data_IF_288685728912
#
_entry.id   IF_288685728912
#
_cell.length_a   1.000
_cell.length_b   1.000
_cell.length_c   1.000
_cell.angle_alpha   90.00
_cell.angle_beta   90.00
_cell.angle_gamma   90.00
#
_symmetry.space_group_name_H-M   'P 1'
#
loop_
_entity.id
_entity.type
_entity.pdbx_description
1 polymer ?
#
# COMPACT_ATOMS: atom_id res chain seq x y z
N UNK A 1 -8.02 5.98 -18.00
CA UNK A 1 -8.19 4.51 -17.25
C UNK A 1 -8.90 3.98 -16.84
N UNK A 2 -9.94 3.23 -17.08
CA UNK A 2 -10.93 2.52 -15.99
C UNK A 2 -10.45 1.88 -15.06
N UNK A 3 -11.36 2.56 -14.13
CA UNK A 3 -10.69 1.93 -12.51
C UNK A 3 -11.05 0.72 -12.56
N UNK A 4 -11.98 -0.07 -12.57
CA UNK A 4 -12.29 -1.64 -13.03
C UNK A 4 -11.45 -2.02 -13.65
N UNK A 5 -10.47 -1.69 -14.93
CA UNK A 5 -9.60 -2.61 -15.34
C UNK A 5 -8.19 -2.44 -14.43
N UNK A 6 -7.56 -1.03 -14.02
CA UNK A 6 -6.88 -1.16 -12.51
C UNK A 6 -7.28 -2.11 -11.79
N UNK A 7 -8.35 -1.90 -10.96
CA UNK A 7 -8.57 -3.03 -10.14
C UNK A 7 -8.25 -4.25 -10.30
N UNK A 8 -8.75 -4.94 -11.32
CA UNK A 8 -8.60 -6.50 -12.09
C UNK A 8 -7.03 -6.47 -12.52
N UNK A 9 -6.51 -5.29 -12.70
CA UNK A 9 -4.97 -6.12 -13.20
C UNK A 9 -4.11 -6.17 -11.34
N UNK A 10 -4.34 -5.15 -10.90
CA UNK A 10 -3.72 -5.62 -9.18
C UNK A 10 -4.25 -6.56 -8.60
N UNK A 11 -5.16 -6.80 -8.55
CA UNK A 11 -5.66 -8.11 -7.99
C UNK A 11 -4.91 -9.52 -8.55
N UNK A 12 -4.93 -9.49 -10.18
CA UNK A 12 -3.84 -10.70 -11.02
C UNK A 12 -2.95 -10.33 -10.46
N UNK A 13 -1.93 -9.04 -10.27
CA UNK A 13 -0.49 -9.51 -9.87
C UNK A 13 -0.42 -9.60 -8.61
N UNK A 14 -1.26 -9.45 -7.75
CA UNK A 14 -0.63 -9.83 -6.06
C UNK A 14 -1.72 -10.80 -5.68
N UNK A 15 -2.27 -11.80 -6.54
CA UNK A 15 -2.98 -12.69 -5.92
C UNK A 15 -2.64 -14.11 -5.12
N UNK A 16 -1.41 -14.42 -5.63
CA UNK A 16 -0.79 -14.94 -4.22
C UNK A 16 0.46 -14.75 -3.20
N UNK A 17 0.06 -13.09 -3.37
CA UNK A 17 1.25 -12.80 -2.81
C UNK A 17 1.11 -13.61 -0.84
N UNK A 18 1.57 -13.26 -0.05
CA UNK A 18 1.71 -13.62 1.36
C UNK A 18 2.19 -12.74 1.76
N UNK A 19 2.11 -12.57 3.67
CA UNK A 19 2.54 -11.66 4.53
C UNK A 19 3.80 -12.07 5.08
N UNK A 20 4.18 -13.51 5.21
CA UNK A 20 5.16 -14.39 5.77
C UNK A 20 5.25 -13.97 7.10
N UNK A 21 6.97 -14.01 6.94
CA UNK A 21 7.22 -12.71 8.38
C UNK A 21 7.05 -11.23 8.22
N UNK A 22 6.38 -10.88 7.27
CA UNK A 22 6.48 -9.12 7.06
C UNK A 22 5.85 -8.55 8.06
N UNK A 23 5.63 -7.51 8.46
CA UNK A 23 4.84 -6.78 9.37
C UNK A 23 3.38 -6.80 9.10
N UNK A 24 2.29 -7.08 10.09
CA UNK A 24 0.87 -7.06 9.77
C UNK A 24 0.18 -6.00 9.68
N UNK A 25 -0.59 -6.01 9.44
CA UNK A 25 -1.70 -4.58 9.63
C UNK A 25 -1.85 -3.97 11.24
N UNK A 26 -2.26 -5.04 12.39
CA UNK A 26 -2.53 -4.19 13.29
C UNK A 26 -1.02 -4.41 13.91
N UNK A 27 0.05 -5.13 13.62
CA UNK A 27 0.98 -5.10 13.93
C UNK A 27 1.70 -3.98 13.58
N UNK A 28 1.55 -3.32 12.57
CA UNK A 28 1.65 -1.66 12.19
C UNK A 28 1.07 -0.81 12.95
N UNK A 29 -0.26 -1.11 13.69
CA UNK A 29 -0.64 -0.26 13.93
C UNK A 29 -0.60 -0.13 15.19
N UNK A 30 0.11 -0.94 16.04
CA UNK A 30 0.62 -1.39 17.48
C UNK A 30 1.97 -0.34 17.30
N UNK A 31 2.83 -0.68 16.50
CA UNK A 31 4.30 0.07 16.31
C UNK A 31 3.34 1.67 16.32
N UNK A 32 2.80 2.22 15.70
CA UNK A 32 2.40 3.32 15.37
C UNK A 32 1.99 4.23 16.97
N UNK A 33 1.14 3.31 17.47
CA UNK A 33 0.49 3.66 18.54
C UNK A 33 1.88 3.47 19.62
N UNK A 34 2.87 3.75 19.17
CA UNK A 34 3.92 2.94 20.48
C UNK A 34 3.64 2.00 21.23
N UNK A 35 3.05 1.07 20.85
CA UNK A 35 2.80 0.19 21.99
C UNK A 35 4.11 -0.99 22.25
N UNK A 36 4.59 -2.01 23.66
CA UNK A 36 5.30 -2.46 24.03
C UNK A 36 5.24 -3.63 23.11
N UNK A 37 5.93 -4.13 22.46
CA UNK A 37 6.25 -5.01 22.23
C UNK A 37 5.70 -6.41 22.76
N UNK A 38 5.11 -6.71 23.52
CA UNK A 38 4.32 -8.09 23.99
C UNK A 38 2.52 -6.99 23.34
N UNK A 39 2.25 -6.44 23.53
CA UNK A 39 1.34 -5.77 22.47
C UNK A 39 1.21 -5.90 20.85
N UNK A 40 2.30 -5.56 20.86
CA UNK A 40 3.00 -5.89 18.85
C UNK A 40 2.35 -6.97 18.53
N UNK A 41 3.15 -8.47 19.16
CA UNK A 41 3.09 -9.44 19.39
C UNK A 41 1.31 -9.95 19.16
N UNK A 42 1.06 -9.46 20.13
CA UNK A 42 -0.81 -9.93 20.55
C UNK A 42 -1.23 -9.43 19.21
N UNK A 43 -1.30 -8.00 18.83
CA UNK A 43 -1.49 -7.18 17.75
C UNK A 43 -1.42 -8.30 16.29
N UNK A 44 0.15 -8.60 16.27
CA UNK A 44 0.32 -9.73 15.42
C UNK A 44 -0.51 -10.98 15.15
N UNK A 45 -1.33 -11.27 16.10
CA UNK A 45 -2.46 -12.67 15.85
C UNK A 45 -3.60 -12.26 15.37
N UNK A 46 -3.99 -11.39 15.31
CA UNK A 46 -4.76 -10.15 14.58
C UNK A 46 -4.57 -10.49 12.82
N UNK A 47 -3.43 -10.55 12.29
CA UNK A 47 -3.30 -10.01 11.07
C UNK A 47 -3.55 -11.48 10.22
N UNK A 48 -4.31 -10.92 9.40
CA UNK A 48 -4.54 -11.73 7.99
C UNK A 48 -2.98 -12.31 7.39
N UNK A 49 -2.43 -13.45 6.68
CA UNK A 49 -1.24 -13.72 6.39
C UNK A 49 -0.99 -14.11 4.89
N UNK A 50 -2.47 -14.98 4.62
CA UNK A 50 -2.65 -15.82 3.64
C UNK A 50 -2.97 -15.36 2.23
N UNK A 51 -3.80 -14.40 2.43
CA UNK A 51 -4.59 -13.53 1.41
C UNK A 51 -5.26 -12.23 1.86
N UNK A 52 -4.93 -11.12 1.40
CA UNK A 52 -4.64 -10.23 1.61
C UNK A 52 -6.15 -9.56 0.97
N UNK A 53 -7.08 -9.73 0.20
CA UNK A 53 -8.36 -9.93 -0.56
C UNK A 53 -9.19 -9.45 0.74
N UNK A 54 -8.97 -10.77 1.83
CA UNK A 54 -9.31 -10.73 3.00
C UNK A 54 -9.72 -9.49 4.20
N UNK A 55 -8.71 -8.91 3.84
CA UNK A 55 -8.79 -7.53 4.58
C UNK A 55 -10.07 -6.56 4.55
N UNK A 56 -10.83 -6.13 6.23
CA UNK A 56 -11.68 -5.35 5.20
C UNK A 56 -11.81 -3.97 5.12
N UNK A 57 -12.53 -2.95 4.67
CA UNK A 57 -12.05 -1.64 4.36
C UNK A 57 -12.10 -1.08 5.38
N UNK A 58 -13.15 -1.47 6.77
CA UNK A 58 -13.01 -1.06 8.05
C UNK A 58 -11.80 -0.94 8.54
N UNK A 59 -10.88 -2.17 8.40
CA UNK A 59 -9.50 -2.72 9.27
C UNK A 59 -8.58 -1.33 8.73
N UNK A 60 -8.72 -1.50 7.21
CA UNK A 60 -7.75 -0.74 6.29
C UNK A 60 -7.68 0.51 6.53
N UNK A 61 -9.23 1.29 7.12
CA UNK A 61 -9.53 2.65 7.41
C UNK A 61 -9.10 2.66 8.92
N UNK A 62 -9.51 2.21 9.69
CA UNK A 62 -8.87 1.93 10.86
C UNK A 62 -7.20 2.12 11.42
N UNK A 63 -6.58 1.51 10.56
CA UNK A 63 -5.34 1.11 10.20
C UNK A 63 -4.90 1.67 9.19
N UNK A 64 -4.95 2.56 8.64
CA UNK A 64 -4.80 3.71 7.47
C UNK A 64 -2.89 4.21 7.57
N UNK A 65 -2.62 4.44 9.00
CA UNK A 65 -1.18 4.65 9.44
C UNK A 65 -0.37 3.14 9.18
N UNK A 66 -0.48 2.49 9.33
CA UNK A 66 0.20 1.25 9.33
C UNK A 66 1.17 1.51 7.94
N UNK A 67 0.94 1.40 6.95
CA UNK A 67 1.79 1.97 5.24
C UNK A 67 3.05 2.86 5.43
N UNK A 68 3.31 3.55 6.43
CA UNK A 68 4.65 4.10 7.47
C UNK A 68 5.23 3.02 7.67
N UNK A 69 4.90 1.62 8.46
CA UNK A 69 5.79 0.93 9.42
C UNK A 69 5.95 -0.45 8.88
N UNK A 70 5.05 -0.66 7.66
CA UNK A 70 5.49 -1.97 7.03
C UNK A 70 7.06 -2.42 6.44
N UNK A 71 7.67 -3.12 6.91
CA UNK A 71 8.91 -3.62 6.06
C UNK A 71 8.56 -3.76 4.87
N UNK A 72 9.41 -4.52 4.09
CA UNK A 72 9.47 -4.78 2.04
C UNK A 72 8.59 -5.79 2.33
N UNK A 73 8.24 -6.77 2.89
CA UNK A 73 7.41 -8.21 2.71
C UNK A 73 6.34 -7.81 3.28
N UNK A 74 5.87 -6.71 4.38
CA UNK A 74 4.64 -6.41 4.43
C UNK A 74 3.76 -5.30 3.37
N UNK A 75 4.64 -4.56 3.25
CA UNK A 75 4.14 -3.36 2.11
C UNK A 75 3.95 -4.19 1.44
N UNK A 76 4.91 -5.40 0.68
CA UNK A 76 4.44 -5.77 -0.55
C UNK A 76 3.02 -6.86 -0.81
N UNK A 77 2.47 -6.98 0.75
CA UNK A 77 1.42 -7.89 0.79
C UNK A 77 -0.06 -7.38 0.80
N UNK A 78 0.29 -5.33 1.99
CA UNK A 78 -0.80 -5.12 1.96
C UNK A 78 -1.39 -3.50 0.91
N UNK A 79 -0.34 -3.16 0.18
CA UNK A 79 -0.57 -2.05 -1.00
C UNK A 79 -1.64 -2.58 -1.46
N UNK A 80 -1.53 -3.44 -2.49
CA UNK A 80 -2.60 -3.83 -3.19
C UNK A 80 -4.39 -3.78 -2.76
N UNK A 81 -4.54 -3.83 -1.55
CA UNK A 81 -5.68 -3.91 -0.20
C UNK A 81 -5.73 -2.15 -0.12
N UNK A 82 -4.79 -1.37 -0.18
CA UNK A 82 -5.17 -0.27 0.36
C UNK A 82 -5.22 0.23 -1.09
N UNK A 83 -4.30 0.33 -2.41
CA UNK A 83 -4.85 0.56 -4.12
C UNK A 83 -6.37 0.67 -3.56
N UNK A 84 -6.78 -1.00 -3.73
CA UNK A 84 -8.30 -1.02 -4.00
C UNK A 84 -9.25 -0.33 -3.27
N UNK A 85 -8.88 -0.09 -1.72
CA UNK A 85 -9.52 0.38 -0.75
C UNK A 85 -9.80 2.23 -1.15
N UNK A 86 -8.79 2.56 -1.57
CA UNK A 86 -8.75 4.02 -2.41
C UNK A 86 -9.64 4.11 -3.42
N UNK A 87 -9.00 3.16 -4.40
CA UNK A 87 -9.88 3.54 -5.70
C UNK A 87 -11.56 3.14 -5.42
N UNK A 88 -11.93 2.77 -4.06
CA UNK A 88 -13.17 2.81 -3.88
C UNK A 88 -13.87 3.90 -2.73
N UNK A 89 -12.87 4.70 -2.67
CA UNK A 89 -13.43 5.52 -1.35
C UNK A 89 -13.40 5.75 -0.25
N UNK A 90 -12.90 4.26 0.25
CA UNK A 90 -12.65 3.76 1.50
C UNK A 90 -11.94 3.94 2.75
N UNK A 91 -10.81 4.53 2.42
CA UNK A 91 -9.79 5.22 2.74
C UNK A 91 -9.87 6.60 3.60
N UNK A 92 -9.34 6.97 5.22
CA UNK A 92 -9.81 8.18 5.75
C UNK A 92 -8.19 8.60 5.20
N UNK A 93 -7.11 7.96 5.18
CA UNK A 93 -5.80 8.44 4.39
C UNK A 93 -5.29 7.49 3.35
N UNK A 94 -5.19 8.10 2.65
CA UNK A 94 -4.91 6.87 1.04
C UNK A 94 -3.46 6.78 0.99
N UNK A 95 -3.10 5.74 -0.26
CA UNK A 95 -1.09 5.48 -0.27
C UNK A 95 -0.46 6.44 -0.62
N UNK A 96 -0.67 7.52 -0.83
CA UNK A 96 -0.50 8.85 -1.62
C UNK A 96 1.22 8.80 -1.48
N UNK A 97 1.29 9.22 -0.34
CA UNK A 97 2.66 9.70 0.37
C UNK A 97 3.29 8.25 0.45
N UNK A 98 3.06 7.37 1.08
CA UNK A 98 4.00 6.07 1.18
C UNK A 98 4.64 5.27 -0.79
N UNK A 99 3.71 5.74 -1.85
CA UNK A 99 3.39 5.64 -2.64
C UNK A 99 4.76 6.71 -3.38
N UNK A 100 4.62 7.92 -3.05
CA UNK A 100 5.18 9.55 -3.50
C UNK A 100 6.05 9.38 -2.54
N UNK A 101 6.53 9.92 -1.51
CA UNK A 101 7.84 10.67 -0.88
C UNK A 101 8.36 9.49 -0.05
N UNK A 102 7.86 8.22 0.02
CA UNK A 102 8.33 7.02 1.04
C UNK A 102 9.45 6.26 -0.11
N UNK A 103 8.64 6.33 -1.10
CA UNK A 103 9.34 5.48 -2.37
C UNK A 103 10.54 5.92 -2.95
N UNK A 104 10.78 7.14 -2.95
CA UNK A 104 11.83 8.45 -3.23
C UNK A 104 13.09 8.83 -2.01
N UNK A 105 12.31 8.20 -0.67
CA UNK A 105 12.98 8.72 0.45
C UNK A 105 13.83 6.99 1.01
N UNK A 106 13.07 6.03 1.06
CA UNK A 106 13.52 4.69 1.54
C UNK A 106 12.78 3.70 0.47
N UNK A 107 13.43 3.26 -0.58
CA UNK A 107 12.87 2.68 -1.87
C UNK A 107 12.89 1.30 -1.59
N UNK A 108 13.58 0.77 -0.40
CA UNK A 108 13.77 -0.71 0.05
C UNK A 108 12.69 -1.49 0.80
N UNK A 109 11.50 -0.72 1.07
CA UNK A 109 10.27 -1.10 1.34
C UNK A 109 9.41 -1.40 0.10
N UNK A 110 9.74 -1.72 -1.00
CA UNK A 110 9.42 -1.86 -2.01
C UNK A 110 9.90 -2.73 -2.90
N UNK A 111 11.20 -2.90 -2.82
CA UNK A 111 12.38 -3.87 -3.27
C UNK A 111 11.60 -5.57 -3.88
N UNK A 112 10.87 -5.84 -2.87
CA UNK A 112 9.81 -6.93 -3.46
C UNK A 112 8.90 -7.17 -4.48
N UNK A 113 8.52 -5.92 -4.68
CA UNK A 113 7.80 -5.68 -6.04
C UNK A 113 7.99 -6.35 -7.21
N UNK A 114 7.73 -7.08 -7.92
CA UNK A 114 7.99 -7.65 -9.07
C UNK A 114 7.46 -6.55 -10.17
N UNK A 115 8.01 -6.40 -11.57
CA UNK A 115 7.41 -5.50 -12.67
C UNK A 115 6.23 -5.36 -12.87
N UNK A 116 5.38 -6.80 -12.79
CA UNK A 116 3.99 -6.46 -13.11
C UNK A 116 3.49 -6.04 -11.65
N UNK A 117 3.44 -5.98 -10.40
CA UNK A 117 3.25 -5.06 -9.59
C UNK A 117 3.59 -3.61 -9.34
N UNK A 118 4.96 -3.68 -9.83
CA UNK A 118 5.09 -2.19 -10.26
C UNK A 118 4.32 -0.98 -10.85
N UNK A 119 4.34 -1.45 -12.22
CA UNK A 119 3.50 -1.67 -12.78
C UNK A 119 1.61 -1.42 -12.74
N UNK A 120 1.32 -2.31 -11.79
CA UNK A 120 0.35 -1.76 -11.67
C UNK A 120 -0.15 -0.52 -10.50
N UNK A 121 1.59 -0.21 -9.52
CA UNK A 121 1.14 0.77 -9.06
C UNK A 121 1.44 2.30 -9.97
N UNK A 122 2.15 1.80 -11.14
CA UNK A 122 1.93 3.34 -12.10
C UNK A 122 1.33 3.66 -12.29
N UNK A 123 0.16 2.33 -12.99
CA UNK A 123 -1.27 3.15 -13.13
C UNK A 123 -2.26 3.24 -12.40
N UNK A 124 -2.25 3.02 -11.10
CA UNK A 124 -2.73 4.28 -10.06
C UNK A 124 -2.76 5.21 -9.71
N UNK A 125 -0.85 5.44 -9.61
CA UNK A 125 -0.41 6.95 -9.62
C UNK A 125 -0.54 7.72 -11.09
N UNK A 126 -0.39 6.93 -12.35
CA UNK A 126 -1.54 7.91 -13.44
C UNK A 126 -2.71 8.51 -13.36
N UNK A 127 -3.29 7.05 -12.90
CA UNK A 127 -5.12 7.55 -12.63
C UNK A 127 -5.02 8.77 -11.67
N UNK A 128 -4.43 8.54 -10.81
CA UNK A 128 -4.51 9.54 -9.69
C UNK A 128 -4.37 11.32 -10.15
N UNK A 129 -2.89 11.08 -11.29
CA UNK A 129 -2.72 12.47 -11.29
C UNK A 129 -3.39 13.01 -11.97
N UNK A 130 -4.30 12.23 -13.07
CA UNK A 130 -5.42 12.46 -13.96
C UNK A 130 -6.72 12.99 -13.17
N UNK A 131 -7.26 13.14 -11.89
CA UNK A 131 -8.17 13.30 -11.19
C UNK A 131 -7.76 14.81 -10.56
N UNK A 132 -9.00 15.58 -10.32
CA UNK A 132 -8.86 16.94 -9.88
C UNK A 132 -9.08 16.41 -8.43
N UNK A 133 -9.18 15.75 -7.75
CA UNK A 133 -8.86 15.47 -6.71
C UNK A 133 -7.74 15.30 -5.92
N UNK A 134 -6.63 14.68 -6.86
CA UNK A 134 -5.35 14.99 -6.78
C UNK A 134 -4.62 15.77 -6.58
N UNK A 135 -5.14 17.22 -7.10
CA UNK A 135 -4.60 18.23 -7.72
C UNK A 135 -3.31 18.81 -6.55
N UNK A 136 -3.29 18.21 -5.21
CA UNK A 136 -2.52 18.56 -4.30
C UNK A 136 -1.20 17.90 -4.38
N UNK A 137 -1.62 16.59 -4.24
CA UNK A 137 -0.26 15.40 -4.27
C UNK A 137 0.14 15.22 -6.06
N UNK A 138 -0.51 16.20 -7.07
CA UNK A 138 0.19 15.69 -8.58
C UNK A 138 1.66 15.59 -8.96
N UNK A 139 2.34 17.14 -8.32
CA UNK A 139 3.28 17.54 -8.32
C UNK A 139 4.19 15.95 -7.68
N UNK A 140 3.90 15.72 -6.56
CA UNK A 140 4.86 14.39 -6.06
C UNK A 140 4.69 12.99 -6.89
N UNK A 141 3.19 12.99 -6.75
CA UNK A 141 3.08 11.95 -7.93
C UNK A 141 3.87 11.70 -9.01
N UNK A 142 3.71 13.53 -9.91
CA UNK A 142 4.39 13.24 -10.96
C UNK A 142 5.92 13.14 -10.69
N UNK A 143 6.37 13.40 -9.62
CA UNK A 143 7.92 13.21 -9.21
C UNK A 143 8.19 11.64 -8.99
N UNK A 144 7.74 10.91 -8.33
CA UNK A 144 7.99 9.34 -7.94
C UNK A 144 7.77 9.07 -8.65
N UNK A 145 6.99 9.31 -10.32
CA UNK A 145 6.87 8.38 -10.97
C UNK A 145 7.60 8.35 -11.81
N UNK A 146 8.32 9.69 -12.21
CA UNK A 146 9.42 10.10 -13.15
C UNK A 146 11.27 9.60 -12.38
N UNK A 147 10.89 9.62 -11.31
CA UNK A 147 12.11 9.56 -10.29
C UNK A 147 12.70 7.86 -9.52
N UNK A 148 11.89 7.31 -9.51
CA UNK A 148 11.13 6.20 -8.52
C UNK A 148 10.55 5.32 -9.58
N UNK A 149 9.51 5.42 -10.01
CA UNK A 149 8.47 4.61 -10.53
C UNK A 149 8.67 3.84 -12.06
N UNK A 150 8.88 4.68 -13.03
CA UNK A 150 9.16 4.38 -14.14
C UNK A 150 10.81 3.84 -14.65
N UNK A 151 11.65 4.00 -13.74
CA UNK A 151 13.20 3.51 -13.61
C UNK A 151 13.76 2.21 -12.97
N UNK A 152 12.79 1.59 -12.07
CA UNK A 152 13.12 0.59 -11.60
C UNK A 152 11.58 -0.24 -11.67
#
# INVERSE_FOLDING_TARGET
>A
MCIEYIKSEIITAFKDVKLKDGIGLWEAQAIDDYENNDAQVIARNKDIKDNWLLLSNEDLFHCDSSLSYFDAQGMLFHIPAFILAELNGKLNIGPILPLTSLAISNPDIFKLLNVNQKRCVVMFLEWCAAQHEYDFDKSDIERALHEYWYKN
#
